data_IF_331550710240
#
_entry.id   IF_331550710240
#
_cell.length_a   1.000
_cell.length_b   1.000
_cell.length_c   1.000
_cell.angle_alpha   90.00
_cell.angle_beta   90.00
_cell.angle_gamma   90.00
#
_symmetry.space_group_name_H-M   'P 1'
#
loop_
_entity.id
_entity.type
_entity.pdbx_description
1 polymer ?
#
# COMPACT_ATOMS: atom_id res chain seq x y z
N UNK A 1 -51.72 -32.79 21.98
CA UNK A 1 -51.22 -31.57 21.16
C UNK A 1 -50.54 -31.43 20.23
N UNK A 2 -49.90 -31.79 18.57
CA UNK A 2 -48.84 -32.18 18.14
C UNK A 2 -48.54 -31.13 17.59
N UNK A 3 -47.21 -30.90 17.85
CA UNK A 3 -45.95 -29.59 17.63
C UNK A 3 -45.65 -29.81 15.73
N UNK A 4 -46.76 -29.76 15.04
CA UNK A 4 -46.68 -29.87 13.37
C UNK A 4 -46.94 -28.20 12.90
N UNK A 5 -46.65 -27.06 13.49
CA UNK A 5 -46.20 -25.98 12.81
C UNK A 5 -45.32 -25.40 12.47
N UNK A 6 -44.03 -26.44 12.47
CA UNK A 6 -43.03 -25.48 12.44
C UNK A 6 -42.45 -26.02 10.69
N UNK A 7 -42.98 -26.83 10.09
CA UNK A 7 -42.35 -26.87 8.92
C UNK A 7 -42.90 -26.45 7.64
N UNK A 8 -44.06 -25.35 7.42
CA UNK A 8 -44.68 -24.93 7.07
C UNK A 8 -43.69 -23.20 6.54
N UNK A 9 -43.03 -22.56 8.03
CA UNK A 9 -42.52 -21.74 7.96
C UNK A 9 -40.71 -21.77 6.93
N UNK A 10 -40.27 -23.04 7.52
CA UNK A 10 -38.80 -23.38 6.99
C UNK A 10 -38.81 -23.17 5.41
N UNK A 11 -40.08 -23.75 4.98
CA UNK A 11 -40.19 -24.11 3.07
C UNK A 11 -40.42 -22.69 2.67
N UNK A 12 -40.86 -21.60 3.55
CA UNK A 12 -41.07 -20.27 2.60
C UNK A 12 -40.21 -19.52 2.68
N UNK A 13 -39.20 -19.68 3.79
CA UNK A 13 -37.74 -18.63 3.85
C UNK A 13 -36.51 -18.98 2.87
N UNK A 14 -36.21 -20.82 2.53
CA UNK A 14 -35.67 -20.92 1.94
C UNK A 14 -36.10 -20.71 0.20
N UNK A 15 -37.35 -20.61 -0.09
CA UNK A 15 -37.49 -20.38 -1.38
C UNK A 15 -37.59 -18.70 -1.71
N UNK A 16 -37.97 -17.83 -0.43
CA UNK A 16 -37.19 -16.67 -0.40
C UNK A 16 -36.37 -16.57 -0.41
N UNK A 17 -35.18 -16.79 -0.08
CA UNK A 17 -33.56 -16.62 -0.20
C UNK A 17 -33.14 -17.37 -1.54
N UNK A 18 -34.02 -18.26 -1.67
CA UNK A 18 -33.56 -18.80 -3.70
C UNK A 18 -33.82 -17.45 -4.47
N UNK A 19 -35.29 -17.16 -4.56
CA UNK A 19 -35.63 -16.35 -5.08
C UNK A 19 -34.92 -14.93 -5.26
N UNK A 20 -34.70 -14.27 -3.80
CA UNK A 20 -33.90 -13.61 -3.52
C UNK A 20 -32.10 -13.26 -4.63
N UNK A 21 -31.69 -14.84 -3.77
CA UNK A 21 -30.45 -14.74 -4.33
C UNK A 21 -30.58 -15.13 -5.73
N UNK A 22 -31.64 -15.50 -6.84
CA UNK A 22 -31.96 -15.85 -8.27
C UNK A 22 -31.62 -13.89 -8.71
N UNK A 23 -32.59 -13.30 -8.18
CA UNK A 23 -32.91 -12.28 -8.36
C UNK A 23 -31.32 -11.46 -8.26
N UNK A 24 -31.25 -11.57 -6.97
CA UNK A 24 -29.19 -10.54 -7.36
C UNK A 24 -27.98 -11.23 -8.11
N UNK A 25 -28.24 -12.79 -8.45
CA UNK A 25 -27.64 -13.04 -9.63
C UNK A 25 -28.17 -12.46 -11.14
N UNK A 26 -29.24 -12.78 -10.90
CA UNK A 26 -29.50 -12.08 -12.19
C UNK A 26 -29.52 -10.37 -12.68
N UNK A 27 -29.82 -9.79 -11.80
CA UNK A 27 -29.41 -8.24 -11.31
C UNK A 27 -28.16 -8.42 -11.66
N UNK A 28 -27.07 -8.93 -11.23
CA UNK A 28 -25.88 -8.88 -11.20
C UNK A 28 -25.61 -9.28 -12.59
N UNK A 29 -25.69 -10.43 -12.94
CA UNK A 29 -25.57 -10.36 -14.72
C UNK A 29 -25.81 -9.50 -15.53
N UNK A 30 -26.98 -8.80 -15.81
CA UNK A 30 -27.73 -7.78 -16.39
C UNK A 30 -26.76 -6.58 -16.28
N UNK A 31 -26.56 -5.51 -15.28
CA UNK A 31 -25.53 -5.20 -14.42
C UNK A 31 -24.44 -5.10 -15.08
N UNK A 32 -23.42 -6.20 -15.19
CA UNK A 32 -22.70 -6.81 -15.82
C UNK A 32 -22.31 -6.65 -17.55
N UNK A 33 -23.62 -7.15 -18.32
CA UNK A 33 -23.82 -6.91 -19.61
C UNK A 33 -24.59 -5.42 -19.87
N UNK A 34 -24.76 -4.13 -19.11
CA UNK A 34 -25.21 -2.96 -19.12
C UNK A 34 -24.14 -2.36 -19.17
N UNK A 35 -23.09 -2.56 -18.11
CA UNK A 35 -22.02 -2.17 -18.08
C UNK A 35 -20.72 -2.62 -19.84
N UNK A 36 -20.54 -3.67 -19.86
CA UNK A 36 -19.94 -4.51 -21.26
C UNK A 36 -20.42 -3.29 -22.30
N UNK A 37 -22.05 -3.29 -22.47
CA UNK A 37 -22.48 -2.57 -23.62
C UNK A 37 -22.22 -0.95 -23.23
N UNK A 38 -22.29 -0.56 -22.30
CA UNK A 38 -21.53 1.15 -22.18
C UNK A 38 -20.09 1.12 -22.81
N UNK A 39 -19.46 0.70 -22.17
CA UNK A 39 -17.74 0.48 -22.66
C UNK A 39 -17.94 0.12 -23.97
N UNK A 40 -18.39 -0.94 -24.48
CA UNK A 40 -18.36 -1.06 -25.92
C UNK A 40 -18.49 0.03 -26.68
N UNK A 41 -19.72 1.17 -26.20
CA UNK A 41 -20.09 2.26 -27.08
C UNK A 41 -19.30 3.35 -27.02
N UNK A 42 -18.20 3.02 -25.90
CA UNK A 42 -17.06 4.29 -26.38
C UNK A 42 -16.15 3.92 -27.54
N UNK A 43 -15.87 2.75 -27.99
CA UNK A 43 -14.63 2.36 -29.09
C UNK A 43 -14.15 1.06 -28.46
N UNK A 44 -13.14 1.77 -28.91
CA UNK A 44 -11.23 1.25 -28.68
C UNK A 44 -11.53 0.02 -27.65
N UNK A 45 -11.06 -1.10 -27.29
CA UNK A 45 -11.10 -2.40 -26.34
C UNK A 45 -9.99 -2.79 -26.60
N UNK A 46 -9.28 -2.88 -25.36
CA UNK A 46 -8.10 -4.07 -24.75
C UNK A 46 -8.82 -5.13 -25.40
N UNK A 47 -7.56 -6.16 -25.58
CA UNK A 47 -7.97 -7.14 -25.97
C UNK A 47 -8.35 -8.10 -24.31
N UNK A 48 -8.76 -9.02 -24.24
CA UNK A 48 -9.42 -9.81 -23.18
C UNK A 48 -8.93 -10.87 -22.60
N UNK A 49 -8.34 -11.03 -21.32
CA UNK A 49 -7.97 -12.30 -21.00
C UNK A 49 -9.30 -12.75 -20.19
N UNK A 50 -9.88 -14.37 -20.76
CA UNK A 50 -10.75 -14.54 -20.13
C UNK A 50 -10.42 -15.48 -19.02
N UNK A 51 -11.45 -15.43 -18.12
CA UNK A 51 -11.15 -16.27 -16.31
C UNK A 51 -11.45 -17.46 -17.13
N UNK A 52 -11.10 -19.14 -16.35
CA UNK A 52 -11.55 -19.90 -16.76
C UNK A 52 -12.62 -20.41 -15.69
N UNK A 53 -12.42 -19.75 -14.36
CA UNK A 53 -13.52 -19.74 -13.62
C UNK A 53 -14.28 -18.50 -13.16
N UNK A 54 -15.31 -18.63 -12.55
CA UNK A 54 -16.29 -17.53 -11.77
C UNK A 54 -15.26 -16.19 -11.08
N UNK A 55 -15.78 -14.92 -11.69
CA UNK A 55 -14.93 -14.04 -11.04
C UNK A 55 -13.58 -14.04 -11.38
N UNK A 56 -12.96 -14.66 -11.84
CA UNK A 56 -11.52 -14.51 -12.37
C UNK A 56 -10.58 -14.95 -11.35
N UNK A 57 -11.48 -16.10 -10.60
CA UNK A 57 -10.41 -16.63 -9.08
C UNK A 57 -9.15 -17.76 -9.47
N UNK A 58 -9.59 -18.24 -10.92
CA UNK A 58 -8.15 -18.69 -11.01
C UNK A 58 -7.46 -17.93 -11.81
N UNK A 59 -7.28 -16.52 -11.81
CA UNK A 59 -6.28 -15.67 -12.79
C UNK A 59 -5.71 -15.06 -10.79
N UNK A 60 -6.75 -14.97 -9.85
CA UNK A 60 -6.13 -14.07 -8.96
C UNK A 60 -5.03 -15.42 -7.76
N UNK A 61 -5.80 -17.11 -7.92
CA UNK A 61 -4.81 -18.07 -7.65
C UNK A 61 -3.82 -17.98 -7.80
N UNK A 62 -3.34 -17.84 -9.49
CA UNK A 62 -1.92 -17.81 -10.39
C UNK A 62 -1.57 -16.66 -9.54
N UNK A 63 -1.91 -15.24 -9.73
CA UNK A 63 -1.02 -14.29 -9.62
C UNK A 63 -0.76 -14.42 -8.10
N UNK A 64 -1.69 -14.82 -7.30
CA UNK A 64 -0.78 -14.70 -5.65
C UNK A 64 0.20 -16.03 -5.43
N UNK A 65 -0.27 -17.26 -6.23
CA UNK A 65 1.05 -18.21 -6.44
C UNK A 65 2.04 -18.12 -6.92
N UNK A 66 2.08 -17.21 -7.75
CA UNK A 66 3.60 -16.46 -8.30
C UNK A 66 3.93 -15.50 -7.52
N UNK A 67 3.19 -14.71 -6.95
CA UNK A 67 4.07 -13.29 -6.22
C UNK A 67 4.56 -14.40 -5.07
N UNK A 68 4.27 -15.58 -4.51
CA UNK A 68 4.95 -15.95 -3.32
C UNK A 68 5.99 -17.26 -3.61
N UNK A 69 6.55 -17.49 -5.25
CA UNK A 69 7.12 -18.07 -5.77
C UNK A 69 8.22 -16.93 -6.62
N UNK A 70 8.35 -16.10 -6.06
CA UNK A 70 9.13 -14.83 -6.59
C UNK A 70 9.01 -14.54 -8.37
N UNK A 71 7.59 -14.89 -8.93
CA UNK A 71 7.71 -15.04 -10.18
C UNK A 71 6.54 -13.93 -10.67
N UNK A 72 6.23 -12.85 -9.75
CA UNK A 72 5.07 -11.56 -10.38
C UNK A 72 5.54 -11.20 -11.58
N UNK A 73 6.82 -10.76 -12.03
CA UNK A 73 7.21 -10.06 -12.69
C UNK A 73 7.29 -11.09 -14.82
N UNK A 74 7.33 -11.71 -14.59
CA UNK A 74 7.56 -12.60 -15.67
C UNK A 74 5.15 -12.93 -15.57
N UNK A 75 4.25 -13.49 -14.54
CA UNK A 75 3.28 -13.65 -14.86
C UNK A 75 2.67 -12.11 -15.31
N UNK A 76 3.07 -10.84 -15.11
CA UNK A 76 2.80 -9.78 -15.39
C UNK A 76 2.82 -9.39 -17.02
N UNK A 77 3.80 -9.96 -17.17
CA UNK A 77 4.71 -9.46 -18.26
C UNK A 77 4.29 -10.52 -19.95
N UNK A 78 3.72 -11.54 -19.29
CA UNK A 78 3.48 -12.81 -20.36
C UNK A 78 1.91 -12.16 -20.44
N UNK A 79 1.20 -11.61 -19.91
CA UNK A 79 -0.06 -11.25 -20.36
C UNK A 79 -0.05 -10.21 -21.23
N UNK A 80 0.70 -9.77 -21.57
CA UNK A 80 0.74 -8.63 -22.64
C UNK A 80 1.06 -9.68 -24.06
N UNK A 81 2.59 -10.57 -23.80
CA UNK A 81 2.56 -11.57 -24.93
C UNK A 81 1.42 -12.60 -25.01
N UNK A 82 1.37 -12.75 -24.45
CA UNK A 82 -0.15 -14.19 -24.78
C UNK A 82 -1.53 -13.71 -25.04
N UNK A 83 -1.80 -12.08 -24.24
CA UNK A 83 -3.10 -11.88 -24.48
C UNK A 83 -2.95 -10.50 -25.27
N UNK A 84 -1.89 -9.49 -25.63
CA UNK A 84 -2.12 -8.70 -26.11
C UNK A 84 -3.26 -9.08 -27.44
N UNK A 85 -2.91 -7.94 -28.36
CA UNK A 85 -3.76 -7.94 -29.98
C UNK A 85 -2.72 -6.99 -30.94
N UNK A 86 -3.03 -6.93 -32.18
CA UNK A 86 -1.96 -6.18 -32.68
C UNK A 86 -2.35 -4.94 -32.94
N UNK A 87 -3.72 -4.15 -32.67
CA UNK A 87 -3.62 -2.97 -32.28
C UNK A 87 -3.02 -2.16 -31.11
N UNK A 88 -3.26 -3.20 -30.19
CA UNK A 88 -2.61 -2.57 -28.92
C UNK A 88 -1.76 -3.89 -27.99
N UNK A 89 -0.59 -4.19 -28.38
CA UNK A 89 -0.31 -5.28 -27.86
C UNK A 89 -0.27 -5.24 -26.29
N UNK A 90 -0.09 -3.84 -25.82
CA UNK A 90 0.99 -3.67 -24.32
C UNK A 90 -0.25 -3.15 -23.70
N UNK A 91 -1.89 -3.43 -23.73
CA UNK A 91 -3.26 -3.26 -23.18
C UNK A 91 -3.90 -4.61 -23.01
N UNK A 92 -3.95 -4.83 -21.77
CA UNK A 92 -4.79 -5.98 -21.99
C UNK A 92 -5.98 -6.33 -20.59
N UNK A 93 -7.59 -5.85 -20.51
CA UNK A 93 -7.98 -6.48 -19.77
C UNK A 93 -8.71 -7.85 -19.27
N UNK A 94 -8.80 -7.84 -17.68
CA UNK A 94 -9.08 -9.26 -17.49
C UNK A 94 -9.69 -8.79 -16.25
N UNK A 95 -10.39 -10.22 -15.49
CA UNK A 95 -10.75 -10.44 -14.12
C UNK A 95 -10.21 -10.92 -13.02
N UNK A 96 -10.49 -10.20 -11.98
CA UNK A 96 -9.44 -10.43 -10.34
C UNK A 96 -10.73 -10.32 -9.79
N UNK A 97 -10.73 -11.46 -8.82
CA UNK A 97 -12.04 -11.28 -8.15
C UNK A 97 -12.91 -10.53 -7.88
N UNK A 98 -13.58 -10.87 -9.23
CA UNK A 98 -14.85 -10.36 -9.72
C UNK A 98 -14.96 -8.99 -10.37
N UNK A 99 -13.69 -7.77 -9.92
CA UNK A 99 -13.16 -7.23 -10.71
C UNK A 99 -12.87 -6.70 -12.12
N UNK A 100 -13.27 -5.95 -12.67
CA UNK A 100 -12.52 -5.93 -14.14
C UNK A 100 -11.40 -4.71 -13.54
N UNK A 101 -10.40 -5.76 -14.46
CA UNK A 101 -8.53 -5.02 -14.26
C UNK A 101 -8.59 -4.86 -15.71
N UNK A 102 -7.64 -3.44 -16.40
CA UNK A 102 -7.22 -3.02 -16.88
C UNK A 102 -5.06 -3.16 -16.78
N UNK A 103 -4.43 -4.21 -17.62
CA UNK A 103 -3.44 -4.02 -17.20
C UNK A 103 -2.68 -3.37 -18.37
N UNK A 104 -1.68 -2.67 -18.40
CA UNK A 104 -1.50 -1.49 -19.51
C UNK A 104 0.24 -1.30 -18.95
N UNK A 105 1.14 -1.28 -20.48
CA UNK A 105 2.55 -0.85 -20.65
C UNK A 105 2.71 -0.25 -21.73
N UNK A 106 1.56 0.23 -22.19
CA UNK A 106 1.49 1.30 -23.25
C UNK A 106 1.79 2.91 -22.89
N UNK A 107 2.80 2.88 -23.97
CA UNK A 107 3.19 4.86 -23.41
C UNK A 107 2.27 5.89 -23.04
N UNK A 108 1.00 5.72 -24.67
CA UNK A 108 0.15 7.37 -24.40
C UNK A 108 -0.79 6.28 -22.76
N UNK A 109 -1.11 5.38 -22.43
CA UNK A 109 -2.01 5.17 -22.00
C UNK A 109 -1.61 5.31 -20.21
N UNK A 110 -0.15 5.84 -20.49
CA UNK A 110 0.63 5.49 -18.60
C UNK A 110 0.82 7.16 -18.72
N UNK A 111 1.20 7.60 -20.01
CA UNK A 111 0.92 9.38 -20.25
C UNK A 111 -0.20 9.78 -19.70
N UNK A 112 -1.64 9.26 -19.84
CA UNK A 112 -2.55 9.66 -19.64
C UNK A 112 -3.31 9.73 -18.28
N UNK A 113 -2.72 8.46 -17.67
CA UNK A 113 -3.03 8.16 -16.37
C UNK A 113 -2.19 8.91 -15.27
N UNK A 114 -0.97 9.28 -15.57
CA UNK A 114 -0.11 9.86 -15.02
C UNK A 114 0.48 11.00 -14.82
N UNK A 115 -0.06 11.78 -16.04
CA UNK A 115 0.19 13.07 -16.44
C UNK A 115 -1.19 13.88 -17.28
N UNK A 116 -1.35 13.84 -18.14
CA UNK A 116 -2.67 15.00 -19.28
C UNK A 116 -4.07 14.29 -18.58
N UNK A 117 -3.84 13.19 -17.85
CA UNK A 117 -5.89 13.38 -17.10
C UNK A 117 -5.31 12.91 -15.86
N UNK A 118 -4.68 13.27 -15.01
CA UNK A 118 -4.12 12.80 -13.59
C UNK A 118 -5.59 13.08 -12.88
N UNK A 119 -6.49 13.91 -12.64
CA UNK A 119 -7.35 13.99 -12.01
C UNK A 119 -8.54 12.92 -12.34
N UNK A 120 -8.54 12.37 -13.37
CA UNK A 120 -9.35 11.62 -13.90
C UNK A 120 -9.52 10.26 -13.29
N UNK A 121 -7.91 10.30 -12.76
CA UNK A 121 -7.31 8.97 -12.24
C UNK A 121 -6.52 9.07 -10.84
N UNK A 122 -7.33 8.25 -9.99
CA UNK A 122 -7.24 7.66 -8.37
C UNK A 122 -7.00 6.61 -7.90
N UNK A 123 -6.29 6.58 -6.86
CA UNK A 123 -6.32 4.65 -6.01
C UNK A 123 -7.64 4.17 -5.93
N UNK A 124 -8.62 5.27 -5.64
CA UNK A 124 -10.02 4.72 -4.92
C UNK A 124 -10.32 4.30 -3.75
N UNK A 125 -11.57 4.51 -3.67
CA UNK A 125 -12.05 4.71 -2.36
C UNK A 125 -11.91 2.91 -1.90
N UNK A 126 -11.62 1.98 -2.50
CA UNK A 126 -11.43 0.73 -2.20
C UNK A 126 -10.36 0.08 -1.88
N UNK A 127 -9.25 0.84 -2.60
CA UNK A 127 -7.55 0.89 -2.44
C UNK A 127 -7.83 1.94 -0.77
N UNK A 128 -8.27 2.69 -0.64
CA UNK A 128 -8.16 3.46 0.77
C UNK A 128 -8.12 2.76 1.88
N UNK A 129 -9.82 1.64 1.70
CA UNK A 129 -10.12 0.75 2.39
C UNK A 129 -9.39 0.11 2.95
N UNK A 130 -8.39 -0.44 1.60
CA UNK A 130 -7.66 -2.06 2.01
C UNK A 130 -6.38 -1.77 2.41
N UNK A 131 -5.52 -0.63 2.25
CA UNK A 131 -4.51 0.06 2.74
C UNK A 131 -4.84 0.48 4.30
N UNK A 132 -6.14 1.20 4.45
CA UNK A 132 -6.42 2.30 5.88
C UNK A 132 -6.06 1.64 7.23
N UNK A 133 -6.16 0.57 7.69
CA UNK A 133 -5.05 -0.28 8.87
C UNK A 133 -3.96 0.46 8.83
N UNK A 134 -3.20 0.23 7.64
CA UNK A 134 -1.72 0.14 7.68
C UNK A 134 -1.69 1.53 7.64
N UNK A 135 -1.38 2.42 6.28
CA UNK A 135 -0.90 3.60 6.30
C UNK A 135 -2.16 4.82 6.79
N UNK A 136 -3.14 4.28 6.55
CA UNK A 136 -4.43 5.39 7.35
C UNK A 136 -4.94 6.21 6.01
N UNK A 137 -4.64 7.82 6.46
CA UNK A 137 -5.13 8.57 5.20
C UNK A 137 -4.06 9.34 4.84
N UNK A 138 -2.85 8.63 4.72
CA UNK A 138 -1.57 8.81 4.22
C UNK A 138 -1.66 9.64 2.74
N UNK A 139 -0.47 10.10 1.97
CA UNK A 139 -0.44 10.80 0.94
C UNK A 139 -0.33 9.56 -0.29
N UNK A 140 -0.23 8.12 -0.08
CA UNK A 140 -0.24 6.87 -0.20
C UNK A 140 -1.38 5.94 -1.03
N UNK A 141 -2.83 6.72 -0.04
CA UNK A 141 -3.97 5.58 0.49
C UNK A 141 -4.73 7.20 0.14
N UNK A 142 -4.72 8.04 -0.20
CA UNK A 142 -5.91 9.06 -0.71
C UNK A 142 -5.44 9.55 -2.00
N UNK A 143 -6.44 10.21 -2.14
CA UNK A 143 -7.00 11.44 -3.81
C UNK A 143 -7.78 12.56 -4.22
N UNK A 144 -7.50 13.02 -4.62
CA UNK A 144 -8.07 14.85 -4.97
C UNK A 144 -7.27 15.66 -3.57
N UNK A 145 -8.46 16.36 -3.02
CA UNK A 145 -7.87 17.63 -2.00
C UNK A 145 -7.56 17.11 -1.14
N UNK A 146 -7.60 15.64 -1.02
CA UNK A 146 -7.13 14.78 0.36
C UNK A 146 -5.49 14.58 0.29
N UNK A 147 -4.91 14.00 -0.76
CA UNK A 147 -3.93 13.78 -1.27
C UNK A 147 -2.53 15.41 -1.64
N UNK A 148 -3.80 16.02 -2.01
CA UNK A 148 -3.22 17.35 -2.67
C UNK A 148 -2.81 17.81 -1.23
N UNK A 149 -3.10 18.04 0.05
CA UNK A 149 -2.97 18.60 1.03
C UNK A 149 -1.73 18.00 1.82
N UNK A 150 -1.80 16.43 2.16
CA UNK A 150 -0.67 15.43 2.35
C UNK A 150 0.27 16.03 1.53
N UNK A 151 0.40 15.87 0.22
CA UNK A 151 1.44 16.94 -0.96
C UNK A 151 2.04 17.68 -0.57
N UNK A 152 1.29 18.95 -0.15
CA UNK A 152 1.97 20.32 0.20
C UNK A 152 2.25 20.35 1.54
N UNK A 153 2.21 19.46 2.06
CA UNK A 153 2.67 18.74 3.80
C UNK A 153 3.93 18.45 3.20
N UNK A 154 4.10 17.45 2.79
CA UNK A 154 4.89 16.71 2.68
C UNK A 154 6.35 17.43 1.86
N UNK A 155 5.91 17.86 0.59
CA UNK A 155 6.99 18.60 -0.52
C UNK A 155 7.98 19.16 0.37
N UNK A 156 7.65 20.51 1.22
CA UNK A 156 8.65 21.28 1.22
C UNK A 156 9.98 20.69 2.24
N UNK A 157 9.69 19.37 2.70
CA UNK A 157 10.56 19.19 4.18
C UNK A 157 11.87 18.35 2.68
N UNK A 158 11.26 17.47 1.72
CA UNK A 158 12.36 17.10 0.86
C UNK A 158 12.80 18.09 -0.40
N UNK A 159 12.29 19.44 -0.33
CA UNK A 159 13.08 20.53 -1.13
C UNK A 159 14.38 20.96 -0.67
N UNK A 160 14.54 20.81 0.92
CA UNK A 160 15.70 21.67 1.57
C UNK A 160 16.72 20.73 1.33
N UNK A 161 17.86 21.26 0.46
CA UNK A 161 18.91 20.35 1.19
C UNK A 161 19.96 20.84 2.38
N UNK A 162 19.70 20.41 3.20
CA UNK A 162 19.98 20.66 4.69
C UNK A 162 21.62 19.75 4.87
N UNK A 163 22.41 20.91 5.57
CA UNK A 163 23.87 19.82 5.91
C UNK A 163 23.82 19.19 7.05
N UNK A 164 22.52 18.80 7.94
CA UNK A 164 21.93 17.95 8.83
C UNK A 164 21.59 16.93 8.49
N UNK A 165 20.98 16.72 6.91
CA UNK A 165 20.83 15.09 6.81
C UNK A 165 21.62 14.36 5.87
N UNK A 166 23.11 15.36 5.31
CA UNK A 166 23.80 14.51 4.88
C UNK A 166 24.98 13.90 5.98
N UNK A 167 25.10 15.00 7.02
CA UNK A 167 25.71 14.23 9.05
C UNK A 167 24.48 12.80 9.12
N UNK A 168 23.54 13.28 9.23
CA UNK A 168 22.57 11.48 9.19
C UNK A 168 22.96 10.63 8.58
N UNK A 169 23.04 11.10 7.13
CA UNK A 169 23.35 10.04 6.05
C UNK A 169 24.54 9.05 6.51
N UNK A 170 25.53 9.91 6.78
CA UNK A 170 27.00 9.68 6.87
C UNK A 170 27.48 9.17 8.11
N UNK A 171 26.53 9.36 9.26
CA UNK A 171 27.36 8.61 10.52
C UNK A 171 26.52 7.21 10.52
N UNK A 172 25.11 7.05 9.50
CA UNK A 172 24.84 5.39 9.74
C UNK A 172 25.86 4.63 8.44
N UNK A 173 26.47 5.73 7.61
CA UNK A 173 27.46 4.30 6.80
C UNK A 173 28.80 4.66 7.25
N UNK A 174 29.14 5.05 8.40
CA UNK A 174 30.38 4.54 9.07
C UNK A 174 29.99 3.64 9.96
N UNK A 175 28.56 3.29 10.57
CA UNK A 175 28.10 2.48 11.04
C UNK A 175 28.11 0.63 10.18
N UNK A 176 27.71 1.44 9.09
CA UNK A 176 27.64 0.06 7.76
C UNK A 176 29.18 -0.69 7.26
N UNK A 177 30.01 0.25 7.28
CA UNK A 177 31.12 0.26 6.11
C UNK A 177 32.15 -1.26 7.10
N UNK A 178 32.08 -1.31 8.61
CA UNK A 178 32.80 -2.26 9.10
C UNK A 178 31.92 -3.36 9.17
N UNK A 179 30.49 -3.26 8.51
CA UNK A 179 30.19 -4.88 8.44
C UNK A 179 29.48 -5.10 7.19
N UNK A 180 30.60 -4.53 5.95
CA UNK A 180 30.48 -4.96 5.07
C UNK A 180 31.74 -5.86 4.98
N UNK A 181 32.23 -6.09 5.81
CA UNK A 181 33.49 -6.83 5.90
C UNK A 181 34.91 -6.39 5.80
N UNK A 182 35.35 -7.67 5.32
CA UNK A 182 37.45 -7.22 5.00
C UNK A 182 37.93 -8.49 4.55
N UNK A 183 38.80 -8.48 4.41
CA UNK A 183 39.69 -9.52 3.67
C UNK A 183 39.10 -10.79 2.91
N UNK A 184 38.52 -10.75 2.26
CA UNK A 184 37.62 -11.58 0.89
C UNK A 184 36.25 -12.56 2.01
N UNK A 185 35.57 -11.76 3.21
CA UNK A 185 34.76 -12.73 3.56
C UNK A 185 33.47 -11.80 2.92
N UNK A 186 32.03 -12.99 2.76
CA UNK A 186 31.41 -12.87 2.11
C UNK A 186 29.98 -12.17 3.15
N UNK A 187 29.42 -11.26 2.70
CA UNK A 187 27.87 -10.58 2.87
C UNK A 187 27.13 -10.30 2.51
N UNK A 188 26.03 -10.75 3.36
CA UNK A 188 24.33 -10.08 2.55
C UNK A 188 24.24 -8.76 2.60
N UNK A 189 24.27 -7.97 1.88
CA UNK A 189 24.63 -6.79 1.05
C UNK A 189 22.94 -6.57 1.38
N UNK A 190 22.09 -7.13 0.83
CA UNK A 190 20.37 -6.59 1.33
C UNK A 190 20.05 -6.38 2.56
N UNK A 191 20.13 -7.19 3.55
CA UNK A 191 20.48 -7.31 4.63
C UNK A 191 20.75 -5.94 5.69
N UNK A 192 21.77 -5.97 5.02
CA UNK A 192 23.01 -4.44 5.43
C UNK A 192 22.01 -3.01 5.25
N UNK A 193 21.78 -2.94 4.13
CA UNK A 193 20.98 -1.97 3.21
C UNK A 193 19.76 -1.83 4.00
N UNK A 194 19.12 -2.88 4.15
CA UNK A 194 18.08 -2.48 4.70
C UNK A 194 17.18 -2.00 6.28
N UNK A 195 19.01 -2.51 7.34
CA UNK A 195 18.95 -2.38 8.16
C UNK A 195 19.51 -0.45 8.01
N UNK A 196 20.35 -0.31 7.05
CA UNK A 196 21.12 1.21 7.35
C UNK A 196 20.14 2.16 6.58
N UNK A 197 19.15 1.42 5.76
CA UNK A 197 18.08 2.80 5.58
C UNK A 197 16.87 2.66 6.05
N UNK A 198 16.56 2.14 7.09
CA UNK A 198 15.76 2.01 8.31
C UNK A 198 16.25 3.16 9.51
N UNK A 199 17.68 2.49 9.67
CA UNK A 199 18.76 3.26 10.70
C UNK A 199 18.42 5.04 10.01
N UNK A 200 18.84 5.27 8.86
CA UNK A 200 18.91 6.60 8.45
C UNK A 200 17.42 7.14 8.23
N UNK A 201 16.41 6.28 7.73
CA UNK A 201 15.09 6.84 7.48
C UNK A 201 14.40 6.78 9.27
N UNK A 202 14.56 6.45 10.11
CA UNK A 202 13.84 6.77 11.40
C UNK A 202 15.04 7.91 11.69
N UNK A 203 15.88 8.19 11.77
CA UNK A 203 16.87 8.97 12.27
C UNK A 203 16.16 10.41 11.72
N UNK A 204 16.36 10.41 10.51
CA UNK A 204 15.87 11.62 9.50
C UNK A 204 14.15 11.98 9.95
N UNK A 205 13.45 11.36 9.78
CA UNK A 205 12.17 11.24 10.53
C UNK A 205 11.75 11.43 11.69
N UNK A 206 12.28 10.96 12.41
CA UNK A 206 11.37 11.12 14.02
C UNK A 206 13.43 12.01 14.92
N UNK A 207 14.30 11.84 14.62
CA UNK A 207 15.23 12.62 15.08
C UNK A 207 16.27 11.22 15.77
N UNK A 208 15.92 10.06 15.83
CA UNK A 208 16.75 8.97 16.65
C UNK A 208 16.45 7.57 15.76
N UNK A 209 17.55 6.71 15.35
CA UNK A 209 17.96 5.78 15.32
C UNK A 209 17.59 4.70 15.98
N UNK A 210 17.21 3.69 15.47
CA UNK A 210 16.33 2.56 15.66
C UNK A 210 17.85 1.53 16.27
N UNK A 211 19.04 2.14 15.71
CA UNK A 211 19.90 1.59 15.61
C UNK A 211 20.45 -0.11 15.03
N UNK A 212 19.20 -0.45 13.96
CA UNK A 212 19.31 -1.94 13.38
C UNK A 212 20.49 -2.39 12.98
N UNK A 213 21.56 -1.54 12.77
CA UNK A 213 22.86 -2.08 12.43
C UNK A 213 23.50 -2.59 13.41
N UNK A 214 23.57 -2.37 14.81
CA UNK A 214 23.79 -2.55 15.57
C UNK A 214 23.78 -3.17 16.67
N UNK A 215 22.77 -3.83 16.68
CA UNK A 215 21.40 -4.58 17.18
C UNK A 215 20.91 -5.44 16.67
N UNK A 216 20.77 -6.94 16.74
CA UNK A 216 19.68 -7.78 15.91
C UNK A 216 18.11 -7.49 16.37
N UNK A 217 17.61 -7.52 14.99
CA UNK A 217 16.22 -7.09 15.27
C UNK A 217 15.35 -6.62 15.94
N UNK A 218 15.01 -5.08 16.19
CA UNK A 218 14.29 -4.57 16.65
C UNK A 218 13.11 -4.92 16.66
N UNK A 219 12.45 -5.17 17.87
CA UNK A 219 10.56 -5.39 17.50
C UNK A 219 9.80 -4.54 16.51
N UNK A 220 10.23 -3.27 16.65
CA UNK A 220 9.71 -2.51 15.05
C UNK A 220 10.16 -2.81 13.96
N UNK A 221 11.47 -3.51 13.54
CA UNK A 221 11.58 -3.17 12.32
C UNK A 221 10.97 -4.83 11.98
N UNK A 222 10.75 -5.92 12.72
CA UNK A 222 10.56 -7.19 12.26
C UNK A 222 8.79 -7.26 12.25
N UNK A 223 8.03 -6.14 13.34
CA UNK A 223 7.04 -5.47 13.14
C UNK A 223 6.34 -4.70 11.67
N UNK A 224 7.59 -3.93 11.74
CA UNK A 224 7.11 -3.22 10.17
C UNK A 224 7.11 -4.03 8.84
N UNK A 225 8.51 -5.21 8.91
CA UNK A 225 8.32 -6.34 7.81
C UNK A 225 7.43 -7.20 7.56
N UNK A 226 6.49 -7.90 8.92
CA UNK A 226 5.61 -8.47 8.71
C UNK A 226 4.04 -8.07 8.53
N UNK A 227 4.06 -6.63 8.55
CA UNK A 227 2.82 -6.01 8.35
C UNK A 227 2.89 -5.20 6.89
N UNK A 228 3.86 -5.16 6.30
CA UNK A 228 4.18 -5.14 4.99
C UNK A 228 3.96 -5.96 4.38
N UNK A 229 4.90 -7.16 4.77
CA UNK A 229 4.44 -8.98 4.22
C UNK A 229 3.03 -9.08 3.91
N UNK A 230 1.82 -9.44 4.91
CA UNK A 230 0.61 -9.46 5.19
C UNK A 230 -0.18 -8.54 3.85
N UNK A 231 -0.12 -7.35 4.50
CA UNK A 231 -0.58 -6.19 3.20
C UNK A 231 -0.29 -6.23 2.21
N UNK A 232 0.80 -6.83 1.93
CA UNK A 232 0.96 -7.20 -0.14
C UNK A 232 0.14 -8.43 -0.16
N UNK A 233 -0.30 -9.10 0.72
CA UNK A 233 -1.01 -10.15 0.18
C UNK A 233 -2.65 -9.78 0.47
N UNK A 234 -2.95 -8.99 1.15
CA UNK A 234 -4.27 -8.73 1.20
C UNK A 234 -4.29 -7.53 0.09
N UNK A 235 -3.84 -6.74 -0.42
CA UNK A 235 -3.61 -6.20 -1.88
C UNK A 235 -4.02 -7.16 -2.94
N UNK A 236 -3.35 -7.98 -2.64
CA UNK A 236 -3.15 -8.96 -3.70
C UNK A 236 -4.27 -9.95 -4.14
N UNK A 237 -5.21 -9.69 -3.01
CA UNK A 237 -6.60 -11.31 -2.67
C UNK A 237 -7.56 -10.14 -3.20
N UNK A 238 -7.25 -8.94 -3.17
CA UNK A 238 -8.43 -7.92 -3.75
C UNK A 238 -9.44 -8.06 -3.08
N UNK A 239 -11.24 -8.57 -3.79
CA UNK A 239 -12.08 -8.36 -3.30
C UNK A 239 -12.45 -9.57 -2.49
N UNK A 240 -11.76 -10.84 -2.33
CA UNK A 240 -10.87 -12.11 -1.44
C UNK A 240 -10.11 -11.48 -0.67
N UNK A 241 -9.98 -10.56 0.01
CA UNK A 241 -8.69 -10.18 0.70
C UNK A 241 -9.19 -10.48 2.63
N UNK A 242 -10.98 -10.54 2.76
CA UNK A 242 -11.76 -11.18 3.99
C UNK A 242 -10.85 -12.45 4.29
N UNK A 243 -10.33 -13.10 3.41
CA UNK A 243 -10.06 -14.61 3.49
C UNK A 243 -8.08 -14.61 4.12
N UNK A 244 -7.57 -13.12 4.56
CA UNK A 244 -6.58 -13.07 4.87
C UNK A 244 -6.02 -13.27 6.58
N UNK A 245 -5.88 -14.44 6.93
CA UNK A 245 -5.48 -13.92 8.46
C UNK A 245 -5.01 -12.75 9.13
N UNK A 246 -5.77 -11.47 9.77
CA UNK A 246 -5.24 -10.09 9.89
C UNK A 246 -5.20 -10.55 11.42
N UNK A 247 -4.68 -11.51 12.51
CA UNK A 247 -4.68 -11.72 14.03
C UNK A 247 -2.69 -11.32 14.02
N UNK A 248 -2.01 -11.67 13.24
CA UNK A 248 -0.93 -11.57 13.51
C UNK A 248 -0.54 -9.76 12.72
N UNK A 249 -1.04 -9.66 11.81
CA UNK A 249 -0.80 -8.48 11.30
C UNK A 249 -1.26 -6.87 12.53
N UNK A 250 -2.63 -7.02 12.70
CA UNK A 250 -2.92 -6.43 13.84
C UNK A 250 -2.48 -6.38 14.97
N UNK A 251 -1.55 -7.65 15.56
CA UNK A 251 -0.49 -7.48 16.54
C UNK A 251 0.50 -6.58 16.28
N UNK A 252 1.24 -6.98 15.13
CA UNK A 252 2.44 -6.17 15.12
C UNK A 252 1.98 -4.55 14.65
N UNK A 253 1.09 -4.32 13.87
CA UNK A 253 0.26 -3.20 13.68
C UNK A 253 0.83 -2.31 15.24
N UNK A 254 0.14 -3.00 16.06
CA UNK A 254 0.01 -2.11 17.65
C UNK A 254 1.88 -1.82 17.92
N UNK A 255 2.26 -2.81 17.50
CA UNK A 255 3.75 -2.62 18.18
C UNK A 255 4.21 -1.58 16.89
N UNK A 256 4.09 -1.57 15.65
CA UNK A 256 4.50 -0.26 15.24
C UNK A 256 4.39 0.93 15.35
N UNK A 257 2.67 1.43 15.79
CA UNK A 257 1.84 2.36 16.46
C UNK A 257 2.41 2.59 17.58
N UNK A 258 2.66 1.71 18.49
CA UNK A 258 2.91 2.00 20.14
C UNK A 258 4.39 2.98 19.53
N UNK A 259 5.30 2.27 18.64
CA UNK A 259 6.28 3.52 18.45
C UNK A 259 6.64 4.58 17.92
N UNK A 260 5.57 4.56 16.99
CA UNK A 260 5.73 5.70 16.30
C UNK A 260 4.81 7.15 17.36
N UNK A 261 3.88 6.30 17.94
CA UNK A 261 3.07 7.47 19.19
C UNK A 261 3.97 8.13 19.84
N UNK A 262 5.13 7.04 20.50
CA UNK A 262 6.39 7.79 21.37
C UNK A 262 6.73 9.24 20.85
N UNK A 263 7.05 9.05 19.25
CA UNK A 263 8.15 10.46 18.80
C UNK A 263 6.47 10.94 18.63
N UNK A 264 5.50 10.81 18.60
CA UNK A 264 4.39 12.00 18.08
C UNK A 264 3.65 12.56 19.61
N UNK A 265 4.12 11.94 20.68
CA UNK A 265 4.05 12.51 21.91
C UNK A 265 4.69 13.85 21.97
N UNK A 266 6.31 13.15 22.19
CA UNK A 266 7.47 13.91 22.26
C UNK A 266 7.10 15.29 21.42
N UNK A 267 6.74 14.80 19.70
CA UNK A 267 6.52 16.13 19.24
C UNK A 267 5.04 16.86 19.55
N UNK A 268 4.50 16.41 19.93
CA UNK A 268 2.82 16.97 20.48
C UNK A 268 3.18 17.92 21.82
N UNK A 269 4.45 17.38 22.26
CA UNK A 269 4.55 18.12 23.86
C UNK A 269 5.28 19.17 23.70
N UNK A 270 5.89 19.51 22.73
CA UNK A 270 6.56 20.62 21.96
C UNK A 270 5.86 21.66 21.84
N UNK A 271 6.29 23.16 22.78
CA UNK A 271 5.04 24.17 21.92
C UNK A 271 5.09 24.26 20.21
N UNK A 272 4.36 25.44 20.05
CA UNK A 272 4.66 26.08 18.69
C UNK A 272 6.06 26.83 18.49
N UNK A 273 6.23 27.29 19.07
CA UNK A 273 7.58 28.42 19.56
C UNK A 273 8.88 27.62 19.50
N UNK A 274 9.05 26.56 19.94
CA UNK A 274 9.48 25.53 20.13
C UNK A 274 10.02 24.72 18.90
N UNK A 275 8.95 24.47 18.27
CA UNK A 275 8.93 23.39 17.48
C UNK A 275 9.57 24.41 16.16
N UNK A 276 8.92 25.79 16.02
CA UNK A 276 9.33 26.77 15.03
C UNK A 276 10.81 27.40 14.96
N UNK A 277 11.45 27.15 16.60
CA UNK A 277 12.73 26.97 16.80
C UNK A 277 13.53 25.84 15.85
N UNK A 278 13.19 24.85 16.30
CA UNK A 278 13.76 23.27 16.10
C UNK A 278 13.38 23.13 14.49
N UNK A 279 12.90 23.62 13.80
CA UNK A 279 12.49 23.59 12.36
C UNK A 279 13.31 24.66 11.88
N UNK A 280 13.69 26.20 12.17
CA UNK A 280 14.55 26.83 11.78
C UNK A 280 15.84 26.76 11.76
N UNK A 281 16.66 26.08 12.83
CA UNK A 281 17.70 25.53 12.72
C UNK A 281 18.35 24.23 11.91
N UNK A 282 19.64 23.72 11.21
CA UNK A 282 19.53 22.61 10.47
C UNK A 282 19.87 21.43 12.28
N UNK A 283 19.79 22.33 13.22
CA UNK A 283 20.20 20.92 14.42
C UNK A 283 19.04 21.10 15.04
N UNK A 284 18.49 19.07 15.04
CA UNK A 284 17.73 18.71 15.51
C UNK A 284 15.98 19.13 14.86
N UNK A 285 16.41 19.29 13.67
CA UNK A 285 15.20 19.09 12.58
C UNK A 285 14.65 17.69 12.48
N UNK A 286 13.67 17.28 12.59
CA UNK A 286 12.99 16.14 12.06
C UNK A 286 12.06 16.47 11.26
N UNK A 287 11.79 15.86 10.13
CA UNK A 287 10.39 15.81 9.51
C UNK A 287 9.61 15.75 10.26
N UNK A 288 9.07 14.93 11.23
CA UNK A 288 8.28 14.73 12.11
C UNK A 288 7.44 15.81 12.73
N UNK A 289 9.07 17.24 13.57
CA UNK A 289 8.46 18.48 13.92
C UNK A 289 7.88 19.38 12.93
N UNK A 290 8.70 19.29 11.84
CA UNK A 290 8.43 19.86 10.30
C UNK A 290 6.58 19.65 10.26
N UNK A 291 6.09 18.69 10.31
CA UNK A 291 4.80 18.18 10.25
C UNK A 291 3.58 18.79 11.36
N UNK A 292 4.35 18.55 12.69
CA UNK A 292 3.91 19.54 13.78
C UNK A 292 3.49 20.52 13.57
N UNK A 293 4.28 21.78 13.19
CA UNK A 293 4.10 22.70 12.80
C UNK A 293 3.01 23.59 11.53
N UNK A 294 2.64 22.10 11.13
CA UNK A 294 1.39 22.75 10.03
C UNK A 294 0.06 22.08 11.32
N UNK A 295 0.29 20.71 11.58
CA UNK A 295 -0.97 19.98 12.37
C UNK A 295 -0.63 19.35 13.09
N UNK A 296 -1.68 19.55 14.04
CA UNK A 296 -1.47 18.68 15.44
C UNK A 296 -2.44 17.87 15.37
N UNK A 297 -3.09 17.30 14.57
CA UNK A 297 -3.78 16.25 14.56
C UNK A 297 -2.80 14.58 15.00
N UNK A 298 -3.22 13.66 15.66
CA UNK A 298 -2.28 13.02 15.90
C UNK A 298 -2.34 11.85 14.65
N UNK A 299 -3.60 11.66 14.34
CA UNK A 299 -3.89 10.39 13.19
C UNK A 299 -3.00 11.02 11.64
N UNK A 300 -3.33 12.07 11.18
CA UNK A 300 -2.56 12.80 10.39
C UNK A 300 -1.24 12.63 10.51
N UNK A 301 -0.32 12.99 11.94
CA UNK A 301 0.99 13.22 11.97
C UNK A 301 1.74 11.41 11.58
N UNK A 302 0.73 10.23 12.03
CA UNK A 302 1.31 9.02 12.42
C UNK A 302 0.67 8.76 11.11
N UNK A 303 -0.16 8.85 10.19
CA UNK A 303 -0.61 8.49 8.66
C UNK A 303 0.86 8.75 8.16
N UNK A 304 1.30 10.21 7.49
CA UNK A 304 1.92 10.68 6.99
C UNK A 304 3.53 10.10 7.25
N UNK A 305 3.60 9.98 8.62
CA UNK A 305 5.20 9.63 9.07
C UNK A 305 5.55 8.22 8.95
N UNK A 306 4.00 6.88 9.19
CA UNK A 306 4.58 5.84 8.29
C UNK A 306 4.23 5.65 7.09
N UNK A 307 3.96 6.42 6.10
CA UNK A 307 4.04 6.39 4.99
C UNK A 307 4.87 6.68 4.11
N UNK A 308 5.55 7.98 5.03
CA UNK A 308 7.50 8.16 4.70
C UNK A 308 8.42 7.18 5.02
N UNK A 309 8.16 7.16 5.96
CA UNK A 309 9.03 5.67 6.65
C UNK A 309 8.92 4.49 5.81
N UNK A 310 7.55 3.83 5.47
CA UNK A 310 7.48 2.70 3.98
C UNK A 310 8.59 3.33 3.33
N UNK A 311 8.08 4.56 2.44
CA UNK A 311 8.92 5.01 1.22
C UNK A 311 10.56 5.00 1.41
N UNK A 312 10.90 5.83 2.78
CA UNK A 312 12.25 5.67 2.67
C UNK A 312 13.22 4.49 2.66
N UNK A 313 12.52 3.34 3.38
CA UNK A 313 13.46 2.63 4.02
C UNK A 313 13.77 1.08 2.15
N UNK A 314 12.23 1.09 2.42
CA UNK A 314 12.35 -0.13 1.21
C UNK A 314 12.50 0.09 -0.45
N UNK A 315 12.84 1.60 -0.84
CA UNK A 315 13.14 1.55 -2.29
C UNK A 315 14.46 2.18 -2.71
N UNK A 316 14.52 2.38 -0.98
CA UNK A 316 16.50 3.24 -1.27
C UNK A 316 17.23 2.20 -1.01
#
# INVERSE_FOLDING_TARGET
MPLDNLSLYRFSLTKACGALFFAWFVCGIIGGLIKDRRIRALGLRPAKRRAKLPYGIDITYDAITRALRHDALSFFSNNFKNFGNPNNPYTVETSMGGDRLILTADPENIKAILATQFQDYGKGEQFNKDWHEFLGDSIFTTDGSVWHDSRQLIRPQFAKNRLSDIKTFEEHVQKLLPLMGGQGQTVDVCDLFFRYTLDAATDFLLGRSVDSLEHDEMAFATAFNNVQHVQSLIARAGPMNWLIPRRKFRRELKIMNEFTNQYIDDALGLSPDELEKRTKGDDGYTFLHALATYTRDREVLRDQIVAVLLAGRDTT
#
